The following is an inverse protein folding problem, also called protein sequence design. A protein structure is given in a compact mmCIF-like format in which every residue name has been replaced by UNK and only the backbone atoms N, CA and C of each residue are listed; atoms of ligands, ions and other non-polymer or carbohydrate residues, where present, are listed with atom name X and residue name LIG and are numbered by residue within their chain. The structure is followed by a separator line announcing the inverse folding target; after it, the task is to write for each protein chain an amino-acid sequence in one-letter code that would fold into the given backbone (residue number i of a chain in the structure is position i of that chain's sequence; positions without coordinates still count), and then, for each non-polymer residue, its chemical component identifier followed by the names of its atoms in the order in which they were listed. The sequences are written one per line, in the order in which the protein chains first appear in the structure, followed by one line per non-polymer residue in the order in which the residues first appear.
data_IF_544461048348
#
_entry.id   IF_544461048348
#
_cell.length_a   1.000
_cell.length_b   1.000
_cell.length_c   1.000
_cell.angle_alpha   90.00
_cell.angle_beta   90.00
_cell.angle_gamma   90.00
#
_symmetry.space_group_name_H-M   'P 1'
#
loop_
_entity.id
_entity.type
_entity.pdbx_description
1 polymer ?
#
# COMPACT_ATOMS: atom_id res chain seq x y z
N UNK A 1 1.26 19.68 26.40
CA UNK A 1 0.75 18.76 25.52
C UNK A 1 2.14 18.70 24.88
N UNK A 2 2.59 17.76 24.28
CA UNK A 2 4.01 17.66 23.19
C UNK A 2 3.35 18.11 21.68
N UNK A 3 3.85 18.74 21.48
CA UNK A 3 3.32 19.11 19.71
C UNK A 3 4.10 17.27 19.11
N UNK A 4 3.16 16.37 18.73
CA UNK A 4 3.75 14.94 17.71
C UNK A 4 4.68 15.63 16.45
N UNK A 5 5.90 15.88 16.53
CA UNK A 5 6.71 16.43 15.67
C UNK A 5 6.51 15.28 14.48
N UNK A 6 6.29 16.07 13.29
CA UNK A 6 6.04 15.37 12.35
C UNK A 6 7.71 14.28 11.99
N UNK A 7 7.71 13.24 11.57
CA UNK A 7 8.62 12.58 11.66
C UNK A 7 9.80 13.49 10.15
N UNK A 8 11.22 12.89 10.41
CA UNK A 8 12.51 13.89 9.44
C UNK A 8 12.19 12.95 8.39
N UNK A 9 12.60 13.45 7.00
CA UNK A 9 12.74 13.44 5.88
C UNK A 9 13.52 11.79 5.76
N UNK A 10 14.92 11.81 6.67
CA UNK A 10 15.54 10.95 6.85
C UNK A 10 14.68 9.79 7.08
N UNK A 11 13.72 9.71 8.67
CA UNK A 11 12.75 8.94 9.33
C UNK A 11 11.91 8.16 7.95
N UNK A 12 11.41 9.30 7.38
CA UNK A 12 10.24 8.27 6.21
C UNK A 12 11.01 7.90 5.38
N UNK A 13 12.33 8.08 4.96
CA UNK A 13 12.95 7.66 3.75
C UNK A 13 13.29 5.89 4.10
N UNK A 14 13.92 6.01 5.55
CA UNK A 14 14.02 4.87 6.58
C UNK A 14 12.70 4.00 6.38
N UNK A 15 11.91 4.30 6.73
CA UNK A 15 10.54 3.28 7.08
C UNK A 15 10.01 3.51 5.28
N UNK A 16 10.33 3.98 4.58
CA UNK A 16 9.91 3.45 2.95
C UNK A 16 10.69 2.56 2.42
N UNK A 17 12.15 2.83 2.56
CA UNK A 17 13.08 1.51 2.32
C UNK A 17 12.93 0.67 2.92
N UNK A 18 12.64 -0.13 4.23
CA UNK A 18 12.25 -0.97 4.99
C UNK A 18 10.74 -1.77 4.19
N UNK A 19 9.82 -1.00 4.28
CA UNK A 19 8.72 -1.48 3.66
C UNK A 19 8.60 -1.44 1.74
N UNK A 20 9.72 -0.90 1.39
CA UNK A 20 9.91 -1.62 0.04
C UNK A 20 10.65 -2.96 0.14
N UNK A 21 11.95 -3.06 0.58
CA UNK A 21 12.86 -4.48 1.24
C UNK A 21 12.06 -5.31 1.21
N UNK A 22 11.07 -5.06 2.47
CA UNK A 22 10.22 -6.11 2.68
C UNK A 22 9.10 -6.73 1.72
N UNK A 23 8.70 -6.13 0.69
CA UNK A 23 7.55 -6.35 -0.06
C UNK A 23 8.25 -6.84 -1.44
N UNK A 24 9.80 -6.63 -1.49
CA UNK A 24 10.28 -7.38 -2.35
C UNK A 24 10.96 -8.66 -2.03
N UNK A 25 11.34 -9.02 -0.82
CA UNK A 25 11.35 -10.27 -0.29
C UNK A 25 10.43 -11.03 -0.02
N UNK A 26 9.00 -10.47 0.59
CA UNK A 26 8.24 -11.38 0.21
C UNK A 26 7.41 -11.90 -0.89
N UNK A 27 7.82 -10.96 -1.77
CA UNK A 27 7.11 -11.19 -3.21
C UNK A 27 8.13 -12.50 -4.13
N UNK A 28 9.06 -12.31 -3.76
CA UNK A 28 10.22 -12.90 -3.93
C UNK A 28 10.25 -14.37 -3.29
N UNK A 29 9.94 -14.44 -2.34
CA UNK A 29 9.96 -15.70 -1.08
C UNK A 29 8.47 -16.44 -2.01
N UNK A 30 7.30 -15.89 -2.06
CA UNK A 30 5.99 -16.28 -2.78
C UNK A 30 5.68 -16.82 -4.45
N UNK A 31 6.72 -16.19 -4.98
CA UNK A 31 7.10 -16.32 -6.28
C UNK A 31 8.37 -17.84 -5.91
N UNK A 32 9.28 -17.72 -5.79
CA UNK A 32 9.96 -18.73 -5.85
C UNK A 32 9.36 -20.10 -5.16
N UNK A 33 8.69 -20.22 -4.13
CA UNK A 33 7.89 -20.95 -3.62
C UNK A 33 7.11 -21.60 -4.61
N UNK A 34 5.94 -20.28 -5.32
CA UNK A 34 5.34 -21.30 -6.24
C UNK A 34 5.68 -22.02 -7.62
N UNK A 35 7.02 -21.58 -8.29
CA UNK A 35 8.06 -21.73 -9.39
C UNK A 35 8.72 -22.91 -8.71
N UNK A 36 8.69 -23.45 -7.89
CA UNK A 36 9.19 -24.55 -6.89
C UNK A 36 8.23 -25.83 -6.84
N UNK A 37 7.17 -25.37 -6.32
CA UNK A 37 6.06 -26.41 -6.37
C UNK A 37 5.60 -26.42 -7.55
N UNK A 38 5.46 -25.78 -8.53
CA UNK A 38 4.08 -25.88 -9.65
C UNK A 38 5.28 -24.95 -10.65
N UNK A 39 5.86 -25.39 -11.05
CA UNK A 39 6.82 -24.66 -12.12
C UNK A 39 6.12 -24.90 -13.48
N UNK A 40 5.16 -25.40 -13.56
CA UNK A 40 4.69 -25.10 -15.38
C UNK A 40 3.41 -24.08 -14.72
N UNK A 41 3.60 -23.83 -13.95
CA UNK A 41 1.82 -23.08 -13.02
C UNK A 41 0.51 -23.76 -13.79
N UNK A 42 0.81 -24.95 -13.87
CA UNK A 42 -0.61 -25.47 -14.10
C UNK A 42 -1.80 -25.49 -13.06
N UNK A 43 -1.35 -25.16 -11.99
CA UNK A 43 -2.51 -25.45 -11.08
C UNK A 43 -2.54 -23.72 -9.89
N UNK A 44 -1.55 -22.76 -10.85
CA UNK A 44 -1.81 -22.01 -10.20
C UNK A 44 -3.04 -21.18 -9.85
N UNK A 45 -3.66 -20.98 -8.87
CA UNK A 45 -4.66 -20.14 -8.53
C UNK A 45 -4.67 -18.40 -8.34
N UNK A 46 -3.68 -17.68 -8.73
CA UNK A 46 -3.67 -16.55 -9.44
C UNK A 46 -4.38 -15.92 -10.64
N UNK A 47 -5.26 -15.19 -10.17
CA UNK A 47 -6.22 -15.16 -11.58
C UNK A 47 -5.70 -14.60 -12.19
N UNK A 48 -4.46 -13.70 -12.66
CA UNK A 48 -3.40 -13.64 -13.77
C UNK A 48 -3.21 -15.15 -14.51
N UNK A 49 -2.78 -15.76 -13.87
CA UNK A 49 -2.96 -17.21 -14.52
C UNK A 49 -3.92 -18.05 -15.05
N UNK A 50 -4.57 -17.98 -14.15
CA UNK A 50 -5.77 -19.04 -14.45
C UNK A 50 -6.76 -18.37 -14.94
N UNK A 51 -7.16 -17.24 -15.47
CA UNK A 51 -8.09 -16.50 -16.23
C UNK A 51 -7.33 -16.19 -17.28
N UNK A 52 -5.97 -15.39 -17.73
CA UNK A 52 -5.13 -14.86 -18.73
C UNK A 52 -3.94 -15.55 -18.87
N UNK A 53 -3.79 -17.04 -18.69
CA UNK A 53 -3.03 -17.74 -18.96
C UNK A 53 -1.67 -17.16 -19.43
N UNK A 54 -0.97 -16.31 -18.54
CA UNK A 54 -0.06 -15.67 -18.57
C UNK A 54 1.27 -16.87 -17.96
N UNK A 55 2.00 -17.02 -18.87
CA UNK A 55 3.73 -17.84 -18.52
C UNK A 55 3.88 -17.04 -17.43
N UNK A 56 5.22 -17.88 -17.37
CA UNK A 56 6.23 -17.12 -16.16
C UNK A 56 6.95 -16.02 -16.28
N UNK A 57 7.30 -15.74 -17.68
CA UNK A 57 8.05 -14.76 -17.83
C UNK A 57 7.02 -13.20 -17.63
N UNK A 58 5.95 -13.47 -18.30
CA UNK A 58 4.76 -12.56 -17.93
C UNK A 58 4.08 -11.87 -16.70
N UNK A 59 4.55 -13.56 -15.86
CA UNK A 59 4.26 -13.55 -14.62
C UNK A 59 5.12 -12.51 -14.05
N UNK A 60 6.22 -12.55 -13.90
CA UNK A 60 7.52 -12.31 -13.33
C UNK A 60 6.90 -10.41 -14.15
N UNK A 61 7.25 -10.34 -15.27
CA UNK A 61 6.82 -8.98 -15.75
C UNK A 61 6.02 -7.88 -14.94
N UNK A 62 4.49 -8.74 -15.13
CA UNK A 62 3.60 -8.21 -14.04
C UNK A 62 3.75 -7.72 -12.72
N UNK A 63 4.54 -8.69 -12.14
CA UNK A 63 4.65 -8.98 -10.18
C UNK A 63 5.77 -6.91 -10.43
N UNK A 64 6.36 -7.04 -11.08
CA UNK A 64 7.49 -5.90 -11.36
C UNK A 64 6.98 -4.88 -11.33
N UNK A 65 5.77 -4.55 -12.43
CA UNK A 65 5.32 -3.88 -12.84
C UNK A 65 3.88 -3.06 -11.60
N UNK A 66 3.41 -4.19 -11.29
CA UNK A 66 2.68 -3.95 -9.79
C UNK A 66 3.61 -3.34 -9.13
N UNK A 67 4.48 -4.14 -8.65
CA UNK A 67 5.54 -3.63 -7.31
C UNK A 67 5.67 -1.84 -8.05
N UNK A 68 6.38 -1.62 -9.16
CA UNK A 68 6.45 0.02 -9.68
C UNK A 68 5.43 0.76 -9.30
N UNK A 69 4.33 0.29 -9.69
CA UNK A 69 2.85 1.26 -9.75
C UNK A 69 2.45 1.33 -8.08
N UNK A 70 2.30 -0.21 -8.14
CA UNK A 70 1.49 0.26 -6.77
C UNK A 70 2.18 -0.24 -5.45
N UNK A 71 3.33 0.43 -5.31
CA UNK A 71 4.50 -0.18 -4.32
C UNK A 71 5.38 1.02 -3.95
N UNK A 72 6.33 0.87 -5.09
CA UNK A 72 7.30 2.13 -5.43
C UNK A 72 7.08 3.48 -5.53
N UNK A 73 5.47 3.58 -6.08
CA UNK A 73 5.40 5.48 -6.68
C UNK A 73 4.49 5.61 -5.48
N UNK A 74 3.96 5.11 -4.52
CA UNK A 74 3.58 5.40 -3.73
C UNK A 74 4.13 5.82 -2.20
N UNK A 75 5.05 5.01 -2.41
CA UNK A 75 6.39 5.22 -1.00
C UNK A 75 6.95 6.21 -1.33
N UNK A 76 7.51 6.75 -2.41
CA UNK A 76 8.32 8.16 -3.42
C UNK A 76 7.20 9.02 -2.74
N UNK A 77 5.62 9.11 -2.98
CA UNK A 77 5.06 9.97 -2.19
C UNK A 77 4.96 10.36 -0.93
N UNK A 78 5.30 9.15 0.04
CA UNK A 78 5.68 9.44 1.23
C UNK A 78 6.68 10.08 1.81
N UNK A 79 7.53 9.57 0.89
CA UNK A 79 8.68 10.45 1.53
C UNK A 79 8.98 11.27 1.29
N UNK A 80 8.61 12.09 -0.43
CA UNK A 80 8.31 13.20 -0.87
C UNK A 80 7.73 14.62 0.16
N UNK A 81 6.29 13.99 -0.05
CA UNK A 81 5.76 14.96 0.39
C UNK A 81 4.99 14.58 2.21
N UNK A 82 5.03 15.82 3.12
CA UNK A 82 4.60 15.65 4.42
C UNK A 82 3.33 15.63 4.85
N UNK A 83 2.73 15.24 6.34
CA UNK A 83 1.75 15.05 6.65
C UNK A 83 1.15 16.02 5.95
N UNK A 84 -0.08 16.32 5.91
CA UNK A 84 -1.08 17.54 6.53
C UNK A 84 -1.04 18.32 8.11
N UNK A 85 -0.41 19.75 8.05
CA UNK A 85 -0.23 20.15 9.49
C UNK A 85 -1.94 20.34 9.95
N UNK A 86 -1.89 19.87 11.15
CA UNK A 86 -2.99 19.89 11.77
C UNK A 86 -3.00 20.73 13.11
N UNK A 87 -3.92 21.69 13.32
CA UNK A 87 -4.29 22.70 14.32
C UNK A 87 -4.58 21.60 15.48
N UNK A 88 -5.05 20.84 15.68
CA UNK A 88 -5.49 19.50 16.88
C UNK A 88 -5.13 18.26 16.36
N UNK A 89 -5.20 17.94 17.90
CA UNK A 89 -4.26 15.84 17.50
C UNK A 89 -5.43 15.34 17.48
N UNK A 90 -5.70 14.54 16.49
CA UNK A 90 -7.16 13.72 16.26
C UNK A 90 -7.13 12.90 17.35
N UNK A 91 -8.21 12.66 17.91
CA UNK A 91 -8.45 11.94 18.43
C UNK A 91 -8.46 9.95 18.40
N UNK A 92 -9.24 10.04 17.73
CA UNK A 92 -9.16 8.51 16.50
C UNK A 92 -8.62 8.31 15.34
N UNK A 93 -8.80 7.32 14.52
CA UNK A 93 -8.28 6.85 13.51
C UNK A 93 -8.60 7.91 12.23
N UNK A 94 -10.21 7.70 12.39
CA UNK A 94 -11.23 8.05 11.48
C UNK A 94 -11.65 9.48 11.34
N UNK A 95 -11.41 10.07 12.66
CA UNK A 95 -11.10 11.79 12.69
C UNK A 95 -9.45 12.08 11.48
N UNK A 96 -8.51 11.14 11.91
CA UNK A 96 -7.08 11.42 11.23
C UNK A 96 -7.31 11.06 9.85
N UNK A 97 -7.69 10.09 9.49
CA UNK A 97 -8.02 9.88 8.14
C UNK A 97 -9.24 11.11 7.05
N UNK A 98 -10.14 11.29 8.05
CA UNK A 98 -10.87 12.11 7.42
C UNK A 98 -10.27 13.57 7.62
N UNK A 99 -9.49 14.45 8.49
CA UNK A 99 -8.67 15.43 8.20
C UNK A 99 -7.36 15.32 7.00
N UNK A 100 -7.08 14.26 6.88
CA UNK A 100 -5.63 13.93 5.89
C UNK A 100 -5.84 14.21 4.77
N UNK A 101 -7.74 13.31 4.19
CA UNK A 101 -8.03 12.86 3.08
C UNK A 101 -8.86 14.26 2.89
N UNK A 102 -9.81 14.77 3.51
CA UNK A 102 -10.51 15.54 3.05
C UNK A 102 -10.75 17.10 3.23
N UNK A 103 -9.09 17.74 4.44
CA UNK A 103 -8.89 18.39 5.07
C UNK A 103 -10.15 19.00 5.92
N UNK A 104 -11.19 18.35 6.24
CA UNK A 104 -12.07 18.46 7.46
C UNK A 104 -12.69 17.12 8.45
N UNK A 105 -13.48 17.32 9.09
CA UNK A 105 -13.67 16.42 10.37
C UNK A 105 -15.09 15.64 9.57
N UNK A 106 -14.97 15.23 9.23
CA UNK A 106 -15.89 14.01 8.36
C UNK A 106 -16.61 13.60 9.60
N UNK A 107 -17.99 13.24 9.70
CA UNK A 107 -18.93 11.87 11.07
C UNK A 107 -18.77 10.92 9.89
N UNK A 108 -18.25 10.00 11.41
CA UNK A 108 -17.69 8.70 10.66
C UNK A 108 -18.82 7.77 9.72
N UNK A 109 -19.50 8.26 9.81
CA UNK A 109 -20.75 7.35 8.63
C UNK A 109 -20.44 7.97 6.99
N UNK A 110 -20.38 9.23 7.30
CA UNK A 110 -19.86 9.53 6.07
C UNK A 110 -18.62 9.39 5.42
N UNK A 111 -17.76 9.51 6.46
CA UNK A 111 -16.28 9.27 6.39
C UNK A 111 -16.22 7.27 5.26
N UNK A 112 -16.98 6.93 6.45
CA UNK A 112 -16.80 5.24 5.56
C UNK A 112 -17.82 5.13 3.89
N UNK A 113 -18.44 5.96 3.99
CA UNK A 113 -19.60 6.25 2.45
C UNK A 113 -18.28 6.57 1.69
N UNK A 114 -17.44 7.82 1.76
CA UNK A 114 -16.38 8.70 0.92
C UNK A 114 -15.29 7.37 0.89
N UNK A 115 -15.10 6.24 1.65
CA UNK A 115 -14.07 5.62 1.45
C UNK A 115 -14.81 4.57 0.52
N UNK A 116 -15.86 3.56 0.98
CA UNK A 116 -16.17 2.36 -0.15
C UNK A 116 -17.10 2.67 -1.37
N UNK A 117 -18.10 4.06 -1.58
CA UNK A 117 -18.53 4.46 -2.46
C UNK A 117 -17.26 5.37 -3.35
N UNK A 118 -16.46 6.00 -3.06
CA UNK A 118 -15.97 6.81 -3.41
C UNK A 118 -16.08 8.17 -3.64
N UNK A 119 -17.27 8.79 -2.79
CA UNK A 119 -17.60 9.88 -3.12
C UNK A 119 -18.09 10.49 -1.60
N UNK A 120 -17.73 11.94 -1.62
CA UNK A 120 -17.08 12.28 -1.66
C UNK A 120 -15.61 12.36 -2.43
N UNK A 121 -14.89 12.91 -3.76
CA UNK A 121 -13.43 12.10 -3.68
C UNK A 121 -12.48 13.11 -2.71
N UNK A 122 -11.37 12.22 -2.42
CA UNK A 122 -10.27 13.28 -1.57
C UNK A 122 -9.97 14.49 -2.21
N UNK A 123 -9.84 15.64 -1.52
CA UNK A 123 -9.43 16.78 -1.74
C UNK A 123 -7.78 16.99 -1.99
N UNK A 124 -6.88 15.79 -1.28
CA UNK A 124 -5.20 15.84 -1.20
C UNK A 124 -4.99 14.28 -2.27
N UNK A 125 -4.91 14.16 -3.36
CA UNK A 125 -4.60 13.72 -4.02
C UNK A 125 -3.25 12.61 -3.42
N UNK A 126 -2.20 14.06 -2.77
CA UNK A 126 -0.97 13.49 -3.01
C UNK A 126 -1.30 12.67 -1.52
N UNK A 127 -1.66 13.41 -0.48
CA UNK A 127 -1.98 12.35 0.81
C UNK A 127 -3.11 11.44 0.65
N UNK A 128 -3.82 10.95 -0.13
CA UNK A 128 -4.48 10.28 -0.49
C UNK A 128 -3.45 8.84 -0.72
N UNK A 129 -2.68 9.24 -2.05
CA UNK A 129 -1.78 8.17 -2.49
C UNK A 129 -0.79 7.93 -1.79
N UNK A 130 -0.02 8.65 -0.49
CA UNK A 130 0.50 8.27 0.34
C UNK A 130 -0.20 7.50 1.40
N UNK A 131 -0.78 7.86 1.65
CA UNK A 131 -1.32 6.78 3.00
C UNK A 131 -1.98 5.25 2.48
N UNK A 132 -2.52 5.19 1.24
CA UNK A 132 -3.03 3.96 0.68
C UNK A 132 -1.76 3.58 -0.20
N UNK A 133 -0.70 4.28 -0.40
CA UNK A 133 0.75 3.64 -0.92
C UNK A 133 1.30 2.66 0.18
N UNK A 134 1.45 3.35 1.74
CA UNK A 134 1.70 2.72 3.00
C UNK A 134 1.09 1.57 3.12
N UNK A 135 -0.46 1.85 3.40
CA UNK A 135 -1.30 0.48 3.59
C UNK A 135 -1.39 -0.65 2.29
N UNK A 136 -0.84 -0.43 1.36
CA UNK A 136 -0.59 -1.33 0.31
C UNK A 136 0.20 -2.42 0.12
N UNK A 137 1.10 -1.58 0.65
CA UNK A 137 2.88 -2.09 0.58
C UNK A 137 3.02 -3.14 1.76
N UNK A 138 2.19 -2.35 2.80
CA UNK A 138 2.04 -3.64 4.30
C UNK A 138 1.18 -4.79 3.65
N UNK A 139 -0.05 -4.22 3.34
CA UNK A 139 -0.99 -5.48 2.74
C UNK A 139 -0.15 -6.25 1.88
N UNK A 140 0.58 -6.22 0.76
CA UNK A 140 1.30 -7.20 -0.13
C UNK A 140 2.15 -8.11 0.77
N UNK A 141 2.63 -7.62 1.36
CA UNK A 141 3.72 -7.99 2.25
C UNK A 141 3.39 -8.94 2.97
N UNK A 142 2.12 -8.82 3.92
CA UNK A 142 1.31 -10.03 4.47
C UNK A 142 0.43 -10.91 4.00
N UNK A 143 -0.07 -10.48 2.32
CA UNK A 143 -0.91 -11.32 1.63
C UNK A 143 0.71 -12.36 0.91
N UNK A 144 1.82 -11.60 0.84
CA UNK A 144 2.82 -12.84 0.18
C UNK A 144 3.73 -13.94 1.18
N UNK A 145 3.16 -13.49 1.96
CA UNK A 145 3.67 -14.41 3.52
C UNK A 145 2.31 -15.18 3.39
N UNK A 146 1.20 -15.10 3.75
CA UNK A 146 0.31 -15.92 4.01
C UNK A 146 0.31 -17.12 2.92
N UNK A 147 0.50 -16.64 1.34
CA UNK A 147 0.75 -17.60 0.44
C UNK A 147 1.76 -18.00 0.61
N UNK A 148 3.07 -17.69 1.16
CA UNK A 148 4.05 -18.17 1.12
C UNK A 148 3.97 -19.94 1.87
N UNK A 149 3.32 -19.58 3.34
CA UNK A 149 3.05 -20.41 4.72
C UNK A 149 2.08 -21.11 4.86
N UNK A 150 0.86 -20.37 4.27
CA UNK A 150 -0.74 -20.91 4.20
C UNK A 150 -0.65 -22.07 3.12
#
# INVERSE_FOLDING_TARGET
MSKATDPSKKTRFAVAAVAFLSVIAARWADLATTLHFNPTLSREANPFVSVFGLDTTQLIVTNVIGILAFVLAPLLAYVRYAPASMEQTPQTLAEYISIQLYRCNLEKKRLYHAIFLGWPLPKDWLQTTRLFGFTASWTVVFASLVATFG
#
